data_IF_799785178555
#
_entry.id   IF_799785178555
#
_cell.length_a   1.000
_cell.length_b   1.000
_cell.length_c   1.000
_cell.angle_alpha   90.00
_cell.angle_beta   90.00
_cell.angle_gamma   90.00
#
_symmetry.space_group_name_H-M   'P 1'
#
loop_
_entity.id
_entity.type
_entity.pdbx_description
1 polymer ?
#
# COMPACT_ATOMS: atom_id res chain seq x y z
N UNK A 1 6.68 -5.92 -29.44
CA UNK A 1 5.60 -5.17 -28.80
C UNK A 1 6.04 -4.15 -27.77
N UNK A 2 5.78 -2.70 -27.67
CA UNK A 2 5.67 -2.00 -26.87
C UNK A 2 5.07 -2.46 -25.78
N UNK A 3 5.06 -2.49 -24.28
CA UNK A 3 4.37 -2.96 -23.35
C UNK A 3 3.55 -1.69 -22.61
N UNK A 4 2.00 -1.66 -23.01
CA UNK A 4 1.43 -1.23 -22.23
C UNK A 4 1.30 -0.53 -21.24
N UNK A 5 1.68 0.51 -20.82
CA UNK A 5 1.77 1.70 -19.13
C UNK A 5 0.79 2.28 -18.44
N UNK A 6 0.88 1.97 -17.26
CA UNK A 6 -0.83 2.79 -16.90
C UNK A 6 -0.34 4.69 -17.32
N UNK A 7 0.66 5.19 -17.68
CA UNK A 7 1.10 6.15 -18.12
C UNK A 7 0.47 6.49 -19.64
N UNK A 8 0.93 5.76 -20.24
CA UNK A 8 0.04 5.80 -21.86
C UNK A 8 -1.47 5.93 -22.03
N UNK A 9 -1.42 5.05 -21.11
CA UNK A 9 -3.86 5.08 -20.87
C UNK A 9 -4.21 6.33 -20.18
N UNK A 10 -3.07 6.63 -19.26
CA UNK A 10 -3.56 7.75 -18.75
C UNK A 10 -3.43 9.63 -19.52
N UNK A 11 -1.93 9.09 -20.60
CA UNK A 11 -2.15 10.36 -21.11
C UNK A 11 -2.61 10.58 -22.58
N UNK A 12 -3.40 9.45 -22.84
CA UNK A 12 -4.42 9.88 -24.22
C UNK A 12 -5.90 9.70 -23.58
N UNK A 13 -6.58 8.73 -22.32
CA UNK A 13 -7.08 8.80 -21.80
C UNK A 13 -8.02 9.68 -21.22
N UNK A 14 -7.13 10.09 -20.36
CA UNK A 14 -7.19 10.35 -18.78
C UNK A 14 -8.69 12.27 -19.27
N UNK A 15 -7.70 13.21 -20.62
CA UNK A 15 -7.99 14.58 -21.16
C UNK A 15 -9.34 14.10 -21.07
N UNK A 16 -9.89 13.70 -22.11
CA UNK A 16 -11.44 13.41 -22.00
C UNK A 16 -12.41 12.98 -20.90
N UNK A 17 -11.77 11.91 -20.28
CA UNK A 17 -12.69 11.39 -19.40
C UNK A 17 -12.48 12.60 -18.11
N UNK A 18 -11.67 13.17 -18.18
CA UNK A 18 -11.98 15.12 -17.09
C UNK A 18 -12.36 15.56 -17.36
N UNK A 19 -13.04 15.83 -18.92
CA UNK A 19 -14.14 17.03 -19.07
C UNK A 19 -15.32 17.04 -19.08
N UNK A 20 -15.54 15.31 -18.99
CA UNK A 20 -16.68 15.06 -18.89
C UNK A 20 -17.24 14.34 -17.13
N UNK A 21 -16.18 14.67 -16.33
CA UNK A 21 -16.37 13.77 -14.78
C UNK A 21 -15.42 14.72 -14.27
N UNK A 22 -16.10 15.94 -13.13
CA UNK A 22 -15.64 16.69 -12.48
C UNK A 22 -14.91 15.97 -10.85
N UNK A 23 -13.43 15.83 -11.03
CA UNK A 23 -12.39 15.14 -10.41
C UNK A 23 -11.96 16.63 -9.13
N UNK A 24 -12.52 16.01 -7.92
CA UNK A 24 -11.28 16.74 -7.05
C UNK A 24 -10.37 17.01 -7.18
N UNK A 25 -9.61 17.92 -6.57
CA UNK A 25 -8.38 18.87 -6.83
C UNK A 25 -7.24 17.73 -6.71
N UNK A 26 -7.16 16.77 -5.40
CA UNK A 26 -5.67 15.79 -5.21
C UNK A 26 -5.75 14.66 -6.19
N UNK A 27 -7.22 14.59 -6.65
CA UNK A 27 -7.15 13.56 -8.08
C UNK A 27 -7.08 13.54 -8.86
N UNK A 28 -7.05 14.87 -9.70
CA UNK A 28 -6.38 15.53 -10.80
C UNK A 28 -4.91 15.78 -10.58
N UNK A 29 -4.29 15.99 -9.44
CA UNK A 29 -2.86 16.41 -9.22
C UNK A 29 -2.49 14.77 -9.17
N UNK A 30 -3.53 13.77 -8.84
CA UNK A 30 -2.17 11.99 -8.93
C UNK A 30 -2.50 11.79 -10.41
N UNK A 31 -3.82 12.54 -11.26
CA UNK A 31 -3.61 11.82 -12.71
C UNK A 31 -2.53 13.01 -13.54
N UNK A 32 -2.36 13.90 -13.47
CA UNK A 32 -0.81 14.76 -13.94
C UNK A 32 0.00 14.11 -13.22
N UNK A 33 0.56 13.79 -12.07
CA UNK A 33 1.66 13.10 -11.45
C UNK A 33 1.68 11.48 -12.36
N UNK A 34 0.92 10.85 -12.63
CA UNK A 34 1.27 9.88 -13.59
C UNK A 34 0.79 9.70 -14.47
N UNK A 35 0.77 10.98 -15.48
CA UNK A 35 1.01 11.21 -16.64
C UNK A 35 2.70 11.78 -16.97
N UNK A 36 2.88 12.58 -15.90
CA UNK A 36 4.12 13.32 -16.38
C UNK A 36 5.36 12.65 -15.92
N UNK A 37 4.92 11.93 -14.77
CA UNK A 37 6.25 11.08 -14.20
C UNK A 37 7.21 10.46 -15.03
N UNK A 38 8.65 10.71 -14.74
CA UNK A 38 9.37 10.76 -15.52
C UNK A 38 9.53 10.81 -17.38
N UNK A 39 8.73 11.75 -17.76
CA UNK A 39 9.15 12.87 -18.91
C UNK A 39 9.65 13.90 -18.57
N UNK A 40 9.91 14.37 -20.49
CA UNK A 40 10.08 15.59 -20.13
C UNK A 40 9.67 17.33 -19.63
N UNK A 41 8.44 16.56 -19.59
CA UNK A 41 7.76 18.05 -18.70
C UNK A 41 7.89 18.14 -17.13
N UNK A 42 8.61 16.75 -16.32
CA UNK A 42 9.25 17.21 -15.33
C UNK A 42 11.22 17.73 -15.40
N UNK A 43 11.24 17.68 -16.33
CA UNK A 43 12.50 18.09 -16.61
C UNK A 43 13.34 16.59 -16.54
N UNK A 44 15.16 16.85 -16.07
CA UNK A 44 15.95 15.82 -15.89
C UNK A 44 17.05 15.86 -16.50
N UNK A 45 18.01 14.66 -16.69
CA UNK A 45 19.38 14.85 -16.48
C UNK A 45 20.20 14.11 -17.38
N UNK A 46 20.98 14.70 -18.30
CA UNK A 46 21.85 13.89 -19.92
C UNK A 46 23.22 12.96 -18.76
N UNK A 47 23.06 12.08 -18.92
CA UNK A 47 24.58 11.29 -18.28
C UNK A 47 25.18 10.97 -19.68
N UNK A 48 26.35 10.75 -19.74
CA UNK A 48 27.71 10.53 -20.47
C UNK A 48 28.43 9.83 -20.18
N UNK A 49 29.07 8.35 -21.12
CA UNK A 49 29.97 7.77 -20.65
C UNK A 49 31.11 8.58 -20.51
N UNK A 50 31.94 9.11 -19.89
CA UNK A 50 33.95 9.80 -20.11
C UNK A 50 34.45 9.28 -21.93
N UNK A 51 34.28 8.27 -21.86
CA UNK A 51 35.03 7.34 -23.33
C UNK A 51 34.25 7.75 -24.40
N UNK A 52 32.77 8.02 -24.17
CA UNK A 52 31.80 8.55 -25.09
C UNK A 52 30.38 7.75 -25.69
N UNK A 53 30.92 6.48 -25.37
CA UNK A 53 30.33 5.22 -25.62
C UNK A 53 28.95 5.30 -25.73
N UNK A 54 28.25 5.69 -24.55
CA UNK A 54 26.44 6.12 -24.49
C UNK A 54 26.49 7.23 -23.81
N UNK A 55 25.06 7.94 -24.46
CA UNK A 55 24.24 8.26 -23.46
C UNK A 55 22.91 8.49 -22.54
N UNK A 56 22.85 8.55 -21.87
CA UNK A 56 21.27 8.45 -21.37
C UNK A 56 20.37 9.63 -21.03
N UNK A 57 19.41 9.65 -20.84
CA UNK A 57 18.23 10.41 -20.37
C UNK A 57 17.45 10.19 -19.20
N UNK A 58 17.65 10.63 -17.94
CA UNK A 58 16.98 10.26 -16.67
C UNK A 58 16.34 11.79 -16.42
N UNK A 59 14.34 11.28 -16.51
CA UNK A 59 13.56 12.33 -16.46
C UNK A 59 13.52 12.15 -15.06
N UNK A 60 13.05 13.22 -14.01
CA UNK A 60 12.66 13.90 -12.61
C UNK A 60 11.42 12.76 -12.82
N UNK A 61 11.71 12.37 -11.42
CA UNK A 61 10.00 11.57 -10.87
C UNK A 61 9.14 12.50 -10.39
N UNK A 62 8.11 12.01 -10.03
CA UNK A 62 6.68 12.98 -10.07
C UNK A 62 6.32 13.14 -8.35
N UNK A 63 7.50 12.01 -7.66
CA UNK A 63 7.24 12.03 -6.50
C UNK A 63 5.68 11.43 -5.65
N UNK A 64 4.96 11.49 -6.54
CA UNK A 64 3.43 11.20 -6.05
C UNK A 64 3.10 9.62 -5.34
N UNK A 65 2.41 9.52 -4.28
CA UNK A 65 2.43 8.36 -4.16
C UNK A 65 1.30 7.69 -4.47
N UNK A 66 0.31 8.02 -5.26
CA UNK A 66 -0.42 6.73 -6.49
C UNK A 66 0.38 6.71 -7.61
N UNK A 67 1.45 7.15 -7.91
CA UNK A 67 2.41 7.30 -9.43
C UNK A 67 3.06 5.57 -9.24
N UNK A 68 2.80 4.56 -10.08
CA UNK A 68 3.22 3.02 -10.03
C UNK A 68 5.23 3.63 -10.47
N UNK A 69 5.01 4.33 -10.93
CA UNK A 69 6.39 4.39 -11.87
C UNK A 69 7.43 4.89 -10.51
N UNK A 70 6.73 5.99 -9.91
CA UNK A 70 7.47 6.52 -9.07
C UNK A 70 7.52 6.80 -7.45
N UNK A 71 6.78 5.84 -7.24
CA UNK A 71 6.64 5.77 -5.93
C UNK A 71 7.81 4.68 -4.88
N UNK A 72 8.42 3.98 -6.14
CA UNK A 72 9.50 2.72 -5.64
C UNK A 72 10.52 3.04 -4.80
N UNK A 73 11.18 4.05 -5.04
CA UNK A 73 12.69 4.57 -4.20
C UNK A 73 11.84 4.61 -2.70
N UNK A 74 10.43 5.19 -2.16
CA UNK A 74 9.73 5.85 -0.79
C UNK A 74 9.23 4.00 -0.12
N UNK A 75 8.97 3.63 -1.11
CA UNK A 75 8.43 1.98 -0.28
C UNK A 75 9.93 1.03 -0.56
N UNK A 76 10.69 1.51 -0.91
CA UNK A 76 12.50 0.47 -0.78
C UNK A 76 12.49 1.19 0.47
N UNK A 77 13.08 2.56 0.49
CA UNK A 77 13.95 3.42 1.60
C UNK A 77 12.50 2.82 3.39
N UNK A 78 10.97 2.80 3.22
CA UNK A 78 10.31 2.69 4.11
C UNK A 78 10.66 0.99 4.64
N UNK A 79 10.74 0.01 3.76
CA UNK A 79 10.58 -1.05 3.74
C UNK A 79 12.11 -1.57 5.06
N UNK A 80 13.57 -0.93 4.14
CA UNK A 80 14.54 -1.02 4.80
C UNK A 80 14.62 -0.59 6.06
N UNK A 81 13.94 0.97 6.34
CA UNK A 81 13.32 1.34 7.79
C UNK A 81 13.07 0.24 8.74
N UNK A 82 11.57 -0.24 8.08
CA UNK A 82 11.17 -1.55 8.72
C UNK A 82 11.65 -2.85 9.28
N UNK A 83 12.29 -3.18 8.27
CA UNK A 83 13.47 -3.95 8.29
C UNK A 83 14.56 -4.08 9.62
N UNK A 84 14.80 -3.00 9.78
CA UNK A 84 15.64 -3.06 10.82
C UNK A 84 14.64 -2.76 12.43
N UNK A 85 13.98 -2.59 11.99
CA UNK A 85 13.02 -2.26 13.56
C UNK A 85 12.08 -3.56 13.81
N UNK A 86 12.34 -4.54 12.86
CA UNK A 86 11.50 -5.73 13.29
C UNK A 86 12.16 -6.94 14.38
N UNK A 87 11.52 -7.25 15.42
CA UNK A 87 12.00 -8.00 15.75
C UNK A 87 12.30 -9.40 15.00
N UNK A 88 13.67 -9.87 15.31
CA UNK A 88 13.62 -11.70 15.00
C UNK A 88 12.88 -12.40 15.63
N UNK A 89 11.23 -12.17 15.79
CA UNK A 89 10.28 -13.24 16.35
C UNK A 89 9.61 -13.43 15.07
N UNK A 90 8.67 -14.69 15.72
CA UNK A 90 7.27 -15.08 15.07
C UNK A 90 6.85 -13.94 14.91
N UNK A 91 5.90 -13.76 13.43
CA UNK A 91 4.56 -12.26 12.92
C UNK A 91 3.52 -13.14 12.32
N UNK A 92 2.56 -12.52 13.10
CA UNK A 92 1.16 -13.02 12.48
C UNK A 92 0.76 -11.82 11.39
N UNK A 93 0.17 -12.13 10.11
CA UNK A 93 -0.44 -11.34 9.29
C UNK A 93 -1.97 -11.39 9.98
N UNK A 94 -2.37 -10.46 10.32
CA UNK A 94 -4.14 -10.25 10.23
C UNK A 94 -4.88 -9.43 9.52
N UNK A 95 -6.06 -9.84 8.43
CA UNK A 95 -6.28 -9.25 7.29
C UNK A 95 -8.04 -8.79 7.90
N UNK A 96 -8.30 -7.88 7.92
CA UNK A 96 -9.55 -7.32 8.54
C UNK A 96 -10.44 -6.55 7.51
N UNK A 97 -11.35 -7.33 7.16
CA UNK A 97 -12.19 -6.43 6.04
C UNK A 97 -13.99 -6.58 6.53
N UNK A 98 -14.18 -5.04 6.39
CA UNK A 98 -15.46 -4.73 6.44
C UNK A 98 -16.46 -5.24 5.55
N UNK A 99 -17.95 -5.42 6.05
CA UNK A 99 -19.06 -5.89 5.43
C UNK A 99 -19.18 -5.07 4.43
N UNK A 100 -19.49 -5.10 3.01
CA UNK A 100 -19.54 -4.82 1.38
C UNK A 100 -20.57 -3.55 1.90
N UNK A 101 -21.90 -3.68 2.47
CA UNK A 101 -22.55 -2.71 3.31
C UNK A 101 -22.10 -1.39 3.88
N UNK A 102 -21.13 -1.39 3.78
CA UNK A 102 -20.17 -0.02 4.45
C UNK A 102 -19.52 0.61 3.47
N UNK A 103 -19.16 -0.42 2.49
CA UNK A 103 -18.70 0.20 1.35
C UNK A 103 -18.66 1.65 1.15
N UNK A 104 -20.03 1.82 0.70
CA UNK A 104 -20.70 3.34 0.14
C UNK A 104 -20.54 4.46 1.49
N UNK A 105 -20.25 4.16 2.50
CA UNK A 105 -19.66 4.85 3.76
C UNK A 105 -18.05 5.46 3.41
N UNK A 106 -18.08 4.90 2.75
CA UNK A 106 -16.25 5.28 2.21
C UNK A 106 -16.33 6.15 0.82
N UNK A 107 -16.97 6.96 0.41
CA UNK A 107 -17.32 7.59 -0.65
C UNK A 107 -16.55 9.05 0.18
N UNK A 108 -17.51 9.64 1.40
CA UNK A 108 -17.59 10.54 1.97
C UNK A 108 -17.23 10.80 3.31
N UNK A 109 -16.66 11.17 4.36
CA UNK A 109 -15.44 11.56 4.12
C UNK A 109 -14.27 10.59 4.15
N UNK A 110 -13.11 9.77 3.78
CA UNK A 110 -12.18 8.82 2.99
C UNK A 110 -11.90 9.43 4.91
N UNK A 111 -11.06 10.60 4.51
CA UNK A 111 -10.36 10.58 6.55
C UNK A 111 -11.06 9.91 7.26
N UNK A 112 -12.28 10.60 7.69
CA UNK A 112 -12.48 9.95 8.45
C UNK A 112 -13.40 8.44 8.67
N UNK A 113 -13.62 7.90 7.58
CA UNK A 113 -14.10 6.14 7.96
C UNK A 113 -12.56 5.61 7.83
N UNK A 114 -11.71 6.14 7.41
CA UNK A 114 -10.22 5.62 7.39
C UNK A 114 -9.58 5.31 9.12
N UNK A 115 -9.79 6.83 9.71
CA UNK A 115 -9.57 6.93 11.42
C UNK A 115 -10.36 6.01 12.12
N UNK A 116 -11.59 6.23 11.36
CA UNK A 116 -12.19 4.60 12.46
C UNK A 116 -11.99 3.42 12.08
N UNK A 117 -11.57 3.14 11.22
CA UNK A 117 -11.25 1.77 10.83
C UNK A 117 -10.05 1.44 11.65
N UNK A 118 -9.39 2.16 11.29
CA UNK A 118 -8.07 1.84 12.10
C UNK A 118 -7.89 2.38 13.59
N UNK A 119 -9.16 2.68 14.08
CA UNK A 119 -9.29 3.21 15.49
C UNK A 119 -9.87 1.34 16.02
N UNK A 120 -10.72 0.98 15.17
CA UNK A 120 -11.20 -0.21 15.19
C UNK A 120 -10.57 -1.26 15.60
N UNK A 121 -9.77 -1.27 14.27
CA UNK A 121 -8.85 -2.70 14.49
C UNK A 121 -7.72 -2.57 15.02
N UNK A 122 -7.28 -0.78 15.89
CA UNK A 122 -6.19 -1.29 17.11
C UNK A 122 -7.30 -1.78 18.26
N UNK A 123 -7.97 -1.01 18.50
CA UNK A 123 -9.64 -1.58 19.85
C UNK A 123 -9.17 -2.77 19.66
N UNK A 124 -9.54 -3.47 19.05
CA UNK A 124 -9.90 -4.81 18.57
C UNK A 124 -8.46 -6.06 18.70
N UNK A 125 -7.21 -5.25 18.28
CA UNK A 125 -6.51 -6.14 18.46
C UNK A 125 -5.77 -5.86 19.90
N UNK A 126 -5.46 -4.44 20.23
CA UNK A 126 -5.37 -4.26 22.03
C UNK A 126 -6.49 -5.30 22.77
N UNK A 127 -7.04 -4.89 22.69
CA UNK A 127 -8.39 -5.64 23.93
C UNK A 127 -8.05 -7.00 23.84
N UNK A 128 -8.17 -7.26 22.65
CA UNK A 128 -7.81 -9.33 22.80
C UNK A 128 -6.33 -9.50 23.02
N UNK A 129 -5.49 -9.21 22.65
CA UNK A 129 -3.93 -9.26 23.19
C UNK A 129 -3.94 -9.01 24.60
N UNK A 130 -4.16 -8.05 25.27
CA UNK A 130 -4.03 -7.29 26.67
C UNK A 130 -4.64 -8.29 27.39
N UNK A 131 -5.82 -9.92 26.99
CA UNK A 131 -5.70 -11.26 27.87
C UNK A 131 -5.17 -11.88 28.14
N UNK A 132 -4.82 -12.46 29.31
CA UNK A 132 -3.58 -13.11 29.68
C UNK A 132 -4.15 -14.61 29.27
N UNK A 133 -5.30 -14.64 28.38
CA UNK A 133 -5.40 -16.06 28.18
C UNK A 133 -4.61 -16.10 26.37
N UNK A 134 -4.71 -14.70 25.87
CA UNK A 134 -4.33 -14.63 24.55
C UNK A 134 -2.20 -14.96 24.60
N UNK A 135 -2.02 -13.45 25.12
CA UNK A 135 -0.78 -12.79 24.84
C UNK A 135 -0.55 -12.24 26.79
N UNK A 136 -1.58 -11.52 26.54
CA UNK A 136 -1.48 -10.45 28.12
C UNK A 136 -0.77 -9.45 28.08
N UNK A 137 0.01 -9.10 27.12
CA UNK A 137 1.00 -7.67 26.74
C UNK A 137 0.39 -7.54 25.45
N UNK A 138 0.73 -6.10 25.55
CA UNK A 138 1.08 -5.10 24.20
C UNK A 138 1.71 -5.76 23.34
N UNK A 139 1.01 -6.10 22.18
CA UNK A 139 2.09 -6.43 21.20
C UNK A 139 2.79 -5.23 20.19
N UNK A 140 3.71 -5.33 19.17
CA UNK A 140 3.83 -4.36 18.48
C UNK A 140 3.26 -4.84 16.95
N UNK A 141 2.18 -3.45 16.87
CA UNK A 141 1.59 -3.77 15.37
C UNK A 141 1.92 -2.79 14.10
N UNK A 142 2.30 -3.54 13.14
CA UNK A 142 1.77 -2.36 11.85
C UNK A 142 0.83 -2.59 11.33
N UNK A 143 -0.40 -1.74 10.78
CA UNK A 143 -0.91 -1.81 10.14
C UNK A 143 -1.49 -0.94 8.74
N UNK A 144 -2.13 -1.50 7.80
CA UNK A 144 -1.82 -0.78 5.99
C UNK A 144 -2.98 -1.27 5.43
N UNK A 145 -3.51 0.06 5.53
CA UNK A 145 -5.00 0.42 4.53
C UNK A 145 -4.63 0.50 2.97
N UNK A 146 -5.39 -0.38 2.18
CA UNK A 146 -5.60 -0.37 1.22
C UNK A 146 -6.83 -0.38 0.14
N UNK A 147 -7.21 0.37 -0.25
CA UNK A 147 -8.83 0.10 -1.11
C UNK A 147 -9.31 0.05 -2.03
N UNK A 148 -8.46 -0.88 -2.58
CA UNK A 148 -8.61 -2.10 -3.76
C UNK A 148 -8.54 -3.45 -3.59
N UNK A 149 -9.58 -4.28 -4.32
CA UNK A 149 -9.57 -5.15 -4.53
C UNK A 149 -8.83 -5.80 -5.71
N UNK A 150 -8.54 -6.73 -6.36
CA UNK A 150 -7.77 -7.54 -7.43
C UNK A 150 -8.22 -7.09 -8.65
N UNK A 151 -9.71 -6.67 -8.54
CA UNK A 151 -10.29 -6.69 -9.88
C UNK A 151 -10.39 -4.93 -9.89
N UNK A 152 -9.86 -3.85 -8.99
CA UNK A 152 -9.73 -2.05 -8.71
C UNK A 152 -11.50 -2.28 -8.24
N UNK A 153 -11.98 -2.77 -7.66
CA UNK A 153 -13.30 -2.47 -7.14
C UNK A 153 -13.00 -2.03 -5.88
N UNK A 154 -13.75 -1.00 -5.31
CA UNK A 154 -14.03 -0.66 -4.37
C UNK A 154 -13.71 -1.76 -3.12
N UNK A 155 -12.49 -2.30 -2.01
CA UNK A 155 -12.63 -2.95 -1.33
C UNK A 155 -11.59 -2.91 -0.87
N UNK A 156 -11.95 -1.96 1.23
CA UNK A 156 -11.51 -1.69 1.78
C UNK A 156 -10.54 -2.84 2.93
N UNK A 157 -9.67 -3.63 2.98
CA UNK A 157 -9.24 -4.52 4.00
C UNK A 157 -7.88 -3.86 4.29
N UNK A 158 -7.90 -4.09 6.74
CA UNK A 158 -6.51 -3.72 7.30
C UNK A 158 -6.02 -4.74 6.73
N UNK A 159 -4.60 -4.52 6.49
CA UNK A 159 -3.44 -5.56 6.60
C UNK A 159 -2.89 -5.08 8.12
N UNK A 160 -2.85 -6.10 8.96
CA UNK A 160 -1.60 -5.72 9.96
C UNK A 160 -0.78 -6.77 10.30
N UNK A 161 0.67 -6.65 10.76
CA UNK A 161 1.48 -7.22 10.91
C UNK A 161 1.50 -7.02 12.57
N UNK A 162 1.27 -8.32 13.34
CA UNK A 162 1.36 -8.27 14.77
C UNK A 162 2.66 -9.14 15.26
N UNK A 163 3.53 -8.65 16.14
CA UNK A 163 4.15 -9.63 16.67
C UNK A 163 3.85 -10.61 17.22
N UNK A 164 4.51 -11.68 17.49
CA UNK A 164 4.19 -13.30 18.37
C UNK A 164 4.71 -13.07 19.49
N UNK A 165 4.56 -11.73 20.50
CA UNK A 165 5.20 -11.48 21.64
C UNK A 165 4.45 -9.98 21.59
N UNK A 166 4.65 -9.47 23.03
CA UNK A 166 4.39 -8.12 23.94
C UNK A 166 5.67 -7.52 24.95
N UNK A 167 5.26 -6.35 24.63
CA UNK A 167 5.93 -5.74 26.20
C UNK A 167 5.19 -5.45 27.52
N UNK A 168 5.79 -6.05 28.50
CA UNK A 168 4.81 -6.38 29.60
C UNK A 168 4.89 -4.62 30.73
N UNK A 169 3.89 -4.65 31.27
CA UNK A 169 4.27 -3.51 32.18
C UNK A 169 5.26 -3.01 33.38
N UNK A 170 5.89 -4.62 33.51
CA UNK A 170 6.96 -4.82 34.43
C UNK A 170 8.16 -4.41 33.39
N UNK A 171 7.94 -4.75 32.32
CA UNK A 171 9.12 -4.36 31.24
C UNK A 171 10.07 -5.75 30.66
N UNK A 172 8.99 -6.68 30.77
CA UNK A 172 9.36 -7.70 30.21
C UNK A 172 8.80 -8.39 28.35
N UNK A 173 9.49 -9.13 27.96
CA UNK A 173 9.15 -9.86 26.47
C UNK A 173 8.37 -10.73 27.11
N UNK A 174 7.41 -10.78 26.41
CA UNK A 174 6.62 -12.24 26.77
C UNK A 174 6.00 -12.41 25.55
N UNK A 175 6.02 -13.50 24.89
CA UNK A 175 6.28 -14.64 23.88
C UNK A 175 4.61 -15.11 23.76
N UNK A 176 3.99 -15.54 22.93
CA UNK A 176 2.48 -16.32 22.71
C UNK A 176 3.07 -17.80 23.02
N UNK A 177 2.51 -17.86 23.69
CA UNK A 177 2.40 -19.82 24.12
C UNK A 177 2.13 -20.63 23.32
N UNK A 178 1.42 -20.81 22.59
CA UNK A 178 0.71 -22.11 22.02
C UNK A 178 0.52 -21.73 20.39
N UNK A 179 1.36 -20.87 20.01
CA UNK A 179 1.69 -20.50 18.40
C UNK A 179 0.24 -19.62 17.95
N UNK A 180 -1.19 -19.96 18.79
CA UNK A 180 -2.07 -19.01 18.01
C UNK A 180 -2.10 -17.82 18.39
N UNK A 181 -1.80 -16.41 18.16
CA UNK A 181 -2.20 -15.30 18.40
C UNK A 181 -3.58 -14.58 18.36
N UNK A 182 -4.34 -15.24 17.95
CA UNK A 182 -5.38 -14.51 17.48
C UNK A 182 -6.52 -15.49 17.08
N UNK A 183 -7.58 -16.07 18.00
CA UNK A 183 -8.30 -16.99 17.37
C UNK A 183 -9.47 -16.26 16.28
N UNK A 184 -9.58 -16.66 15.79
CA UNK A 184 -10.74 -16.25 14.62
C UNK A 184 -12.03 -15.40 14.53
N UNK A 185 -12.36 -16.64 14.96
CA UNK A 185 -13.84 -16.56 15.71
C UNK A 185 -14.43 -15.25 16.21
N UNK A 186 -13.21 -15.56 17.95
CA UNK A 186 -13.49 -14.32 18.71
C UNK A 186 -13.25 -12.68 18.23
N UNK A 187 -11.79 -12.69 17.85
CA UNK A 187 -11.31 -11.58 16.86
C UNK A 187 -12.69 -10.29 15.65
N UNK A 188 -13.12 -12.04 15.06
CA UNK A 188 -14.13 -11.08 14.12
C UNK A 188 -15.30 -10.71 15.00
N UNK A 189 -15.70 -11.45 16.38
CA UNK A 189 -17.16 -11.46 17.13
C UNK A 189 -16.42 -9.57 17.95
N UNK A 190 -15.30 -9.73 18.00
CA UNK A 190 -14.68 -8.24 18.72
C UNK A 190 -14.82 -7.31 17.43
N UNK A 191 -14.29 -7.31 16.50
CA UNK A 191 -14.17 -6.55 15.66
C UNK A 191 -15.34 -5.88 14.97
N UNK A 192 -16.29 -6.77 14.86
CA UNK A 192 -17.90 -6.12 14.90
C UNK A 192 -18.18 -5.48 15.92
N UNK A 193 -18.47 -5.97 17.01
CA UNK A 193 -18.90 -4.92 17.67
C UNK A 193 -18.34 -4.07 18.10
N UNK A 194 -17.24 -3.84 18.34
CA UNK A 194 -15.70 -2.39 18.23
C UNK A 194 -16.36 -1.24 17.25
N UNK A 195 -16.27 -2.14 15.56
CA UNK A 195 -16.91 -1.34 14.73
C UNK A 195 -18.29 -0.91 14.69
N UNK A 196 -18.76 -1.60 15.15
CA UNK A 196 -20.56 -0.92 15.34
C UNK A 196 -20.74 -0.01 16.23
N UNK A 197 -20.12 -0.03 17.40
CA UNK A 197 -19.82 0.93 18.16
C UNK A 197 -19.35 2.42 17.92
N UNK A 198 -18.28 2.31 17.60
CA UNK A 198 -17.54 3.23 16.63
C UNK A 198 -18.32 3.67 15.63
N UNK A 199 -19.06 3.38 14.68
CA UNK A 199 -19.67 3.99 13.69
C UNK A 199 -21.49 4.52 14.84
N UNK A 200 -21.81 3.91 15.53
CA UNK A 200 -22.64 4.39 16.02
C UNK A 200 -22.51 6.03 16.88
N UNK A 201 -21.48 5.51 17.36
CA UNK A 201 -21.41 6.97 18.06
C UNK A 201 -20.20 7.95 17.15
N UNK A 202 -19.52 7.83 16.20
CA UNK A 202 -19.73 8.81 15.13
C UNK A 202 -20.47 9.32 14.50
N UNK A 203 -21.48 8.12 13.93
CA UNK A 203 -22.46 9.46 13.42
C UNK A 203 -23.40 10.75 14.09
N UNK A 204 -23.93 10.34 15.43
CA UNK A 204 -24.62 11.51 16.08
C UNK A 204 -23.78 13.04 16.18
N UNK A 205 -22.65 12.77 16.02
CA UNK A 205 -21.37 13.56 16.33
C UNK A 205 -20.94 14.09 15.04
N UNK A 206 -21.84 14.28 14.09
CA UNK A 206 -21.26 14.64 12.42
C UNK A 206 -19.88 14.20 11.72
N UNK A 207 -19.18 13.57 12.88
CA UNK A 207 -17.79 12.74 12.83
C UNK A 207 -18.01 12.20 11.40
N UNK A 208 -18.86 11.30 10.80
CA UNK A 208 -19.48 10.42 9.84
C UNK A 208 -20.40 11.00 8.58
N UNK A 209 -20.43 11.34 7.92
CA UNK A 209 -21.06 11.62 7.23
C UNK A 209 -22.14 10.89 5.97
N UNK A 210 -22.99 10.85 5.91
CA UNK A 210 -24.00 9.78 5.41
C UNK A 210 -23.90 10.08 3.91
N UNK A 211 -24.00 8.92 2.81
CA UNK A 211 -24.30 9.01 1.37
C UNK A 211 -26.06 10.50 1.57
N UNK A 212 -26.03 10.95 0.65
CA UNK A 212 -26.97 11.28 0.15
C UNK A 212 -28.17 10.67 -0.17
N UNK A 213 -27.98 9.42 -0.80
CA UNK A 213 -28.87 8.26 -0.95
C UNK A 213 -29.04 7.04 0.40
N UNK A 214 -28.55 7.66 1.26
CA UNK A 214 -29.09 6.80 2.91
C UNK A 214 -29.26 7.73 3.49
N UNK A 215 -30.73 7.61 3.99
CA UNK A 215 -31.39 8.25 5.25
C UNK A 215 -31.09 7.39 6.26
N UNK A 216 -31.06 8.98 7.74
CA UNK A 216 -30.91 8.21 8.73
C UNK A 216 -31.28 7.08 9.32
N UNK A 217 -32.26 6.57 8.84
CA UNK A 217 -33.06 5.78 9.62
C UNK A 217 -32.79 3.84 8.87
N UNK A 218 -32.60 4.18 7.86
CA UNK A 218 -32.42 3.47 6.80
C UNK A 218 -30.73 2.89 7.33
N UNK A 219 -29.53 3.53 7.57
CA UNK A 219 -28.04 3.86 8.23
C UNK A 219 -28.26 2.94 9.51
N UNK A 220 -29.70 3.15 10.68
CA UNK A 220 -29.09 2.71 11.52
C UNK A 220 -30.41 1.09 11.56
N UNK A 221 -30.88 0.66 10.58
CA UNK A 221 -31.71 -0.52 10.26
C UNK A 221 -30.37 -1.47 9.71
N UNK A 222 -29.67 -0.89 8.83
CA UNK A 222 -28.42 -1.55 7.90
C UNK A 222 -27.24 -1.71 9.16
N UNK A 223 -26.90 -1.21 10.29
CA UNK A 223 -26.36 -1.26 11.67
C UNK A 223 -27.17 -1.85 12.28
N UNK A 224 -28.15 -2.65 12.29
CA UNK A 224 -28.77 -3.36 13.44
C UNK A 224 -28.84 -4.75 12.57
N UNK A 225 -28.62 -4.60 11.94
CA UNK A 225 -28.94 -6.25 10.73
C UNK A 225 -27.11 -6.32 10.46
N UNK A 226 -25.93 -5.62 10.29
CA UNK A 226 -25.02 -5.87 10.62
C UNK A 226 -24.20 -6.53 11.90
N UNK A 227 -25.16 -6.26 12.84
CA UNK A 227 -24.50 -6.61 14.04
C UNK A 227 -25.02 -8.17 14.36
N UNK A 228 -25.89 -8.54 13.40
CA UNK A 228 -26.56 -10.06 13.68
C UNK A 228 -25.53 -11.17 13.14
N UNK A 229 -25.00 -12.13 14.19
CA UNK A 229 -23.97 -13.29 13.60
C UNK A 229 -24.04 -13.94 12.08
N UNK A 230 -25.25 -14.43 12.27
CA UNK A 230 -25.67 -14.84 10.66
C UNK A 230 -25.54 -14.64 9.53
N UNK A 231 -25.72 -13.18 9.04
CA UNK A 231 -25.93 -12.25 8.35
C UNK A 231 -25.14 -11.48 7.95
N UNK A 232 -23.70 -11.18 8.52
CA UNK A 232 -22.67 -10.22 8.28
C UNK A 232 -21.76 -10.96 7.75
N UNK A 233 -20.89 -10.60 6.45
CA UNK A 233 -19.56 -11.13 6.74
C UNK A 233 -18.30 -10.15 7.15
N UNK A 234 -18.29 -10.03 8.10
CA UNK A 234 -17.37 -9.60 8.79
C UNK A 234 -16.07 -10.32 8.42
N UNK A 235 -14.99 -10.40 8.34
CA UNK A 235 -13.94 -11.16 7.84
C UNK A 235 -12.67 -10.52 8.57
N UNK A 236 -12.37 -11.86 9.83
CA UNK A 236 -10.89 -11.68 10.42
C UNK A 236 -10.24 -12.86 9.93
N UNK A 237 -8.74 -13.03 8.83
CA UNK A 237 -7.99 -13.63 8.45
C UNK A 237 -7.08 -13.80 8.46
N UNK A 238 -6.43 -14.59 9.44
CA UNK A 238 -5.06 -14.73 9.72
C UNK A 238 -4.11 -16.09 8.50
N UNK A 239 -3.26 -15.09 8.13
CA UNK A 239 -2.04 -15.99 7.62
C UNK A 239 -0.94 -15.91 8.60
N UNK A 240 -0.73 -17.91 8.21
CA UNK A 240 0.42 -17.96 8.94
C UNK A 240 1.54 -17.03 9.23
N UNK A 241 2.24 -17.81 10.51
CA UNK A 241 3.49 -16.96 11.11
C UNK A 241 4.65 -17.13 9.74
N UNK A 242 4.74 -15.78 10.16
CA UNK A 242 6.05 -15.55 9.44
C UNK A 242 7.57 -15.81 10.13
N UNK A 243 8.36 -16.32 10.15
CA UNK A 243 9.71 -16.52 11.25
C UNK A 243 10.41 -15.58 11.25
N UNK A 244 10.35 -14.22 10.30
CA UNK A 244 10.62 -13.17 10.59
C UNK A 244 10.06 -12.01 10.20
N UNK A 245 8.84 -11.85 9.83
CA UNK A 245 7.65 -10.62 9.68
C UNK A 245 8.44 -10.20 8.07
N UNK A 246 9.18 -10.48 7.75
CA UNK A 246 10.13 -9.60 6.44
C UNK A 246 9.19 -9.94 5.31
N UNK A 247 8.72 -10.86 4.77
CA UNK A 247 7.71 -10.93 3.78
C UNK A 247 6.65 -10.30 3.79
N UNK A 248 5.78 -10.06 5.21
CA UNK A 248 4.57 -9.54 5.85
C UNK A 248 4.45 -7.88 5.37
N UNK A 249 5.59 -7.60 6.11
CA UNK A 249 6.63 -6.17 5.57
C UNK A 249 6.20 -5.94 4.25
N UNK A 250 7.00 -6.78 3.76
CA UNK A 250 7.16 -6.69 2.40
C UNK A 250 5.74 -6.24 0.97
N UNK A 251 4.53 -7.11 1.79
CA UNK A 251 3.40 -7.23 1.27
C UNK A 251 2.51 -5.89 1.52
N UNK A 252 2.88 -5.48 3.00
CA UNK A 252 2.58 -4.28 3.04
C UNK A 252 3.00 -3.10 2.66
N UNK A 253 4.36 -3.31 2.32
CA UNK A 253 5.09 -1.72 1.36
C UNK A 253 4.43 -1.65 0.33
N UNK A 254 4.45 -2.78 -0.55
CA UNK A 254 4.16 -2.68 -2.12
C UNK A 254 2.71 -2.21 -1.80
N UNK A 255 1.56 -2.48 -0.98
CA UNK A 255 -0.23 -1.84 -0.77
C UNK A 255 -0.10 -0.50 -0.86
N UNK A 256 0.88 0.57 0.10
CA UNK A 256 1.02 1.58 0.60
C UNK A 256 1.13 2.66 -0.27
N UNK A 257 1.85 2.40 -1.62
CA UNK A 257 2.26 3.69 -2.58
C UNK A 257 2.05 2.60 -3.81
N UNK A 258 2.40 3.35 -5.24
CA UNK A 258 2.18 3.33 -6.44
C UNK A 258 0.74 2.40 -6.86
N UNK A 259 -0.31 3.28 -6.21
CA UNK A 259 -1.45 3.07 -6.71
C UNK A 259 -2.02 1.09 -6.93
N UNK A 260 -3.73 0.88 -7.38
CA UNK A 260 -3.84 -0.02 -7.09
C UNK A 260 -3.40 -0.99 -8.21
N UNK A 261 -2.52 0.03 -9.79
CA UNK A 261 -2.47 -1.45 -10.85
C UNK A 261 -0.59 -1.05 -11.12
N UNK A 262 -0.38 -1.95 -11.25
CA UNK A 262 1.43 -2.31 -11.60
C UNK A 262 1.28 -2.48 -12.80
N UNK A 263 2.46 -2.04 -13.47
CA UNK A 263 2.27 -2.16 -15.24
C UNK A 263 2.32 -4.15 -15.59
N UNK A 264 3.19 -4.40 -14.77
CA UNK A 264 3.04 -5.76 -15.67
C UNK A 264 1.28 -6.60 -15.42
N UNK A 265 0.33 -6.41 -14.40
CA UNK A 265 -0.83 -6.69 -14.92
C UNK A 265 -1.24 -5.99 -15.91
N UNK A 266 -1.04 -5.00 -17.07
CA UNK A 266 -1.67 -4.40 -17.91
C UNK A 266 -1.13 -5.39 -18.74
N UNK A 267 -2.49 -5.95 -20.09
CA UNK A 267 -2.40 -6.54 -20.55
C UNK A 267 -2.39 -6.34 -22.36
N UNK A 268 -3.25 -5.42 -22.29
CA UNK A 268 -3.70 -4.60 -23.97
C UNK A 268 -4.59 -3.44 -23.68
N UNK A 269 -4.01 -2.75 -24.39
CA UNK A 269 -5.16 -1.35 -24.14
C UNK A 269 -5.11 -1.00 -26.38
N UNK A 270 -6.23 -0.63 -26.84
CA UNK A 270 -6.78 -0.66 -28.12
C UNK A 270 -7.09 1.14 -28.16
N UNK A 271 -7.27 1.73 -27.30
CA UNK A 271 -8.10 3.11 -26.63
C UNK A 271 -9.24 3.65 -26.23
N UNK A 272 -10.10 2.39 -26.33
CA UNK A 272 -11.56 2.37 -26.16
C UNK A 272 -11.66 1.36 -24.66
N UNK A 273 -10.72 -0.17 -24.83
CA UNK A 273 -10.98 -1.16 -23.60
C UNK A 273 -9.31 -0.93 -22.93
N UNK A 274 -9.22 -1.52 -21.66
CA UNK A 274 -8.14 -1.70 -21.10
C UNK A 274 -8.31 -3.29 -20.43
N UNK A 275 -7.37 -4.55 -20.56
CA UNK A 275 -7.30 -5.29 -20.08
C UNK A 275 -6.44 -5.43 -19.18
N UNK A 276 -6.21 -6.07 -17.77
CA UNK A 276 -5.61 -6.24 -16.85
C UNK A 276 -5.80 -7.55 -16.30
N UNK A 277 -4.88 -8.26 -15.63
CA UNK A 277 -4.36 -9.22 -14.97
C UNK A 277 -5.04 -9.56 -13.76
N UNK A 278 -5.72 -10.07 -13.01
CA UNK A 278 -6.21 -10.16 -11.71
C UNK A 278 -6.16 -11.87 -11.47
N UNK A 279 -5.89 -12.23 -9.79
CA UNK A 279 -5.96 -13.35 -9.24
C UNK A 279 -6.96 -13.61 -8.89
N UNK A 280 -8.03 -14.49 -8.97
CA UNK A 280 -9.65 -14.83 -8.38
C UNK A 280 -9.23 -15.50 -7.32
N UNK A 281 -9.79 -15.42 -6.16
CA UNK A 281 -9.54 -15.80 -4.98
C UNK A 281 -10.39 -16.95 -4.70
N UNK A 282 -10.00 -18.28 -4.66
CA UNK A 282 -10.17 -19.23 -3.88
C UNK A 282 -11.31 -19.12 -3.28
N UNK A 283 -12.70 -19.79 -3.93
CA UNK A 283 -13.81 -19.81 -2.81
C UNK A 283 -13.32 -20.89 -2.14
N UNK A 284 -14.13 -21.28 -0.59
CA UNK A 284 -13.39 -21.85 0.49
C UNK A 284 -13.46 -23.71 -0.04
N UNK A 285 -13.94 -24.18 -1.29
CA UNK A 285 -13.66 -25.07 -1.60
C UNK A 285 -12.69 -25.76 -2.73
N UNK A 286 -11.85 -24.67 -3.28
CA UNK A 286 -10.65 -25.38 -4.25
C UNK A 286 -9.15 -24.99 -3.64
N UNK A 287 -8.49 -25.76 -4.22
CA UNK A 287 -6.92 -25.93 -4.21
C UNK A 287 -6.64 -24.56 -4.04
N UNK A 288 -5.36 -24.04 -3.04
CA UNK A 288 -4.62 -23.15 -2.73
C UNK A 288 -4.06 -21.86 -3.67
N UNK A 289 -4.16 -22.47 -4.81
CA UNK A 289 -3.39 -21.45 -5.74
C UNK A 289 -4.40 -20.88 -6.88
N UNK A 290 -5.21 -19.41 -6.83
CA UNK A 290 -5.49 -18.58 -7.13
C UNK A 290 -5.79 -18.62 -8.84
N UNK A 291 -6.74 -18.54 -9.52
CA UNK A 291 -5.78 -18.41 -10.96
C UNK A 291 -6.42 -17.81 -11.14
N UNK A 292 -4.91 -17.53 -12.76
CA UNK A 292 -4.87 -16.16 -13.12
C UNK A 292 -6.37 -15.81 -14.11
N UNK A 293 -7.00 -14.70 -14.02
CA UNK A 293 -7.81 -14.46 -15.06
C UNK A 293 -7.65 -12.94 -15.44
N UNK A 294 -8.17 -12.65 -16.23
CA UNK A 294 -7.96 -11.21 -17.13
C UNK A 294 -9.39 -11.05 -16.76
N UNK A 295 -9.20 -8.98 -17.13
CA UNK A 295 -10.45 -8.17 -16.90
C UNK A 295 -10.65 -7.19 -18.10
N UNK A 296 -11.00 -7.24 -18.78
CA UNK A 296 -11.38 -5.82 -20.04
C UNK A 296 -12.85 -5.05 -19.29
N UNK A 297 -12.37 -3.17 -19.41
CA UNK A 297 -12.98 -2.98 -19.09
C UNK A 297 -12.98 -1.54 -19.94
N UNK A 298 -14.23 -0.86 -20.21
CA UNK A 298 -14.00 0.52 -21.02
C UNK A 298 -13.18 1.91 -20.53
N UNK A 299 -12.21 2.17 -20.90
CA UNK A 299 -11.45 3.05 -20.38
C UNK A 299 -11.85 3.66 -19.46
N UNK A 300 -13.25 4.69 -19.53
CA UNK A 300 -13.29 5.38 -18.87
C UNK A 300 -14.19 4.91 -17.03
N UNK A 301 -14.65 3.58 -17.34
CA UNK A 301 -14.59 3.18 -16.30
C UNK A 301 -13.22 2.12 -15.57
N UNK A 302 -12.56 1.83 -16.13
CA UNK A 302 -10.54 2.12 -15.59
C UNK A 302 -10.24 2.96 -15.25
N UNK A 303 -10.29 3.84 -15.54
CA UNK A 303 -9.54 5.22 -15.09
C UNK A 303 -10.77 5.81 -13.40
N UNK A 304 -12.06 5.68 -13.66
CA UNK A 304 -12.84 5.82 -12.42
C UNK A 304 -12.12 4.68 -11.85
N UNK A 305 -12.28 3.37 -11.71
CA UNK A 305 -11.91 2.40 -10.87
C UNK A 305 -10.57 2.17 -10.19
N UNK A 306 -9.50 3.35 -10.54
CA UNK A 306 -8.35 3.74 -10.87
C UNK A 306 -7.97 4.93 -9.80
N UNK A 307 -8.89 6.10 -9.83
CA UNK A 307 -8.70 7.53 -9.46
C UNK A 307 -9.57 7.30 -8.27
N UNK A 308 -10.55 6.63 -7.96
CA UNK A 308 -11.24 6.26 -6.81
C UNK A 308 -10.47 5.93 -5.40
N UNK A 309 -9.01 5.48 -5.76
CA UNK A 309 -8.05 5.18 -4.72
C UNK A 309 -7.07 5.55 -4.01
N UNK A 310 -7.05 6.95 -5.10
CA UNK A 310 -6.22 7.93 -4.77
C UNK A 310 -6.77 8.39 -3.69
N UNK A 311 -5.98 8.62 -2.10
CA UNK A 311 -6.28 9.21 -1.21
C UNK A 311 -6.20 10.50 -0.85
N UNK A 312 -7.13 11.64 -0.29
CA UNK A 312 -7.38 12.83 0.05
C UNK A 312 -5.83 13.07 0.66
N UNK A 313 -5.52 14.51 0.43
CA UNK A 313 -4.06 14.90 1.31
C UNK A 313 -4.70 14.65 2.74
N UNK A 314 -3.09 14.39 3.56
CA UNK A 314 -3.10 14.27 5.13
C UNK A 314 -3.48 12.63 5.37
N UNK A 315 -4.49 11.86 4.57
CA UNK A 315 -5.19 10.50 4.82
C UNK A 315 -3.61 10.05 5.26
N UNK A 316 -3.47 9.08 6.05
CA UNK A 316 -2.21 8.23 6.84
C UNK A 316 -3.05 6.75 6.38
N UNK A 317 -2.58 5.95 5.94
CA UNK A 317 -2.41 4.82 5.44
C UNK A 317 -1.82 3.50 5.52
N UNK A 318 -0.97 4.10 7.23
CA UNK A 318 -0.22 3.24 7.43
C UNK A 318 -0.25 3.71 8.65
N UNK A 319 -0.71 2.65 10.16
CA UNK A 319 -0.62 3.27 11.64
C UNK A 319 0.05 1.67 12.10
N UNK A 320 0.90 2.58 12.93
CA UNK A 320 1.60 1.61 14.05
C UNK A 320 1.55 1.48 15.26
N UNK A 321 1.43 0.41 15.77
CA UNK A 321 0.83 0.76 17.88
C UNK A 321 1.40 -0.30 18.61
N UNK A 322 2.05 0.10 19.96
CA UNK A 322 2.27 -0.84 20.71
C UNK A 322 4.31 -0.65 20.26
N UNK A 323 5.28 -2.30 20.49
CA UNK A 323 6.25 -1.65 20.27
C UNK A 323 6.54 -0.95 18.88
N UNK A 324 5.87 -1.27 17.66
CA UNK A 324 6.32 -1.01 16.28
C UNK A 324 5.83 0.81 16.48
N UNK A 325 5.05 1.54 17.38
CA UNK A 325 4.94 2.87 17.51
C UNK A 325 6.52 3.52 18.05
N UNK A 326 6.59 4.68 17.37
CA UNK A 326 7.85 5.86 17.80
C UNK A 326 7.84 5.69 19.41
N UNK A 327 6.24 6.15 19.79
CA UNK A 327 6.52 6.43 21.25
C UNK A 327 7.09 4.91 22.10
N UNK A 328 7.04 4.14 21.70
CA UNK A 328 7.94 3.00 22.40
C UNK A 328 9.34 2.48 21.90
N UNK A 329 10.11 4.06 21.24
CA UNK A 329 11.26 3.56 21.03
C UNK A 329 12.52 2.85 21.71
N UNK A 330 12.41 3.06 23.06
CA UNK A 330 13.39 3.04 23.91
C UNK A 330 13.05 1.21 24.39
N UNK A 331 11.71 0.94 24.34
CA UNK A 331 11.43 -0.38 24.57
C UNK A 331 12.05 -1.74 23.78
N UNK A 332 11.97 -0.55 22.33
CA UNK A 332 12.79 -1.94 21.28
C UNK A 332 14.17 -2.27 21.76
N UNK A 333 15.31 -1.53 21.70
CA UNK A 333 16.13 -1.88 22.67
C UNK A 333 16.04 -3.24 23.68
N UNK A 334 15.50 -2.89 24.48
CA UNK A 334 15.27 -3.96 26.06
C UNK A 334 14.68 -5.43 24.92
N UNK A 335 13.47 -5.29 24.60
CA UNK A 335 13.19 -6.36 23.66
C UNK A 335 14.06 -6.95 23.19
N UNK A 336 15.48 -6.53 22.23
CA UNK A 336 16.34 -6.73 21.53
C UNK A 336 17.28 -7.31 22.16
N UNK A 337 17.83 -7.10 23.58
CA UNK A 337 18.56 -7.37 24.69
C UNK A 337 18.32 -8.89 24.87
N UNK A 338 16.52 -8.91 25.23
CA UNK A 338 15.87 -10.09 25.69
C UNK A 338 16.01 -11.38 24.93
N UNK A 339 15.62 -10.92 23.68
CA UNK A 339 15.69 -11.74 22.69
C UNK A 339 17.05 -12.34 22.13
N UNK A 340 18.24 -11.84 22.71
CA UNK A 340 19.22 -11.94 22.23
C UNK A 340 19.57 -11.43 20.69
N UNK A 341 19.14 -10.72 20.86
CA UNK A 341 18.98 -10.08 18.79
C UNK A 341 19.84 -8.00 18.95
N UNK A 342 20.73 -8.45 18.20
CA UNK A 342 21.59 -7.11 17.97
C UNK A 342 20.62 -5.36 17.81
N UNK A 343 21.18 -4.32 18.46
CA UNK A 343 20.96 -3.38 18.41
C UNK A 343 20.36 -3.09 17.28
N UNK A 344 19.42 -2.08 17.10
CA UNK A 344 19.02 -1.33 15.82
C UNK A 344 19.81 -0.89 14.66
N UNK A 345 20.33 -1.05 14.05
CA UNK A 345 21.08 -0.23 12.84
C UNK A 345 20.19 0.08 11.95
N UNK A 346 20.00 1.77 11.64
CA UNK A 346 18.79 1.87 10.83
C UNK A 346 19.68 2.46 9.76
N UNK A 347 19.04 2.12 8.40
CA UNK A 347 19.94 1.91 7.07
C UNK A 347 20.54 3.18 6.84
N UNK A 348 21.72 3.72 6.13
CA UNK A 348 21.42 4.33 5.78
C UNK A 348 20.79 4.86 4.65
N UNK A 349 20.12 6.33 4.34
CA UNK A 349 19.10 6.75 3.01
C UNK A 349 19.50 6.15 1.69
N UNK A 350 19.06 5.05 1.68
CA UNK A 350 19.37 4.44 0.28
C UNK A 350 19.10 5.26 -0.99
N UNK A 351 19.93 5.62 -2.46
CA UNK A 351 19.56 6.27 -3.04
C UNK A 351 18.89 4.98 -4.28
N UNK A 352 18.57 5.47 -5.47
CA UNK A 352 17.88 4.32 -6.13
C UNK A 352 19.03 3.54 -7.10
N UNK A 353 20.27 3.89 -7.32
CA UNK A 353 21.30 3.35 -7.60
C UNK A 353 21.55 2.16 -6.77
N UNK A 354 21.69 2.49 -5.57
CA UNK A 354 21.88 1.39 -4.75
C UNK A 354 20.96 0.01 -4.17
N UNK A 355 19.60 0.68 -4.55
CA UNK A 355 18.28 0.21 -4.38
C UNK A 355 18.59 -0.91 -5.94
N UNK A 356 18.64 -0.40 -7.15
CA UNK A 356 18.87 -1.49 -8.15
C UNK A 356 20.07 -2.58 -7.84
N UNK A 357 21.50 -1.90 -7.56
CA UNK A 357 22.30 -3.11 -7.59
C UNK A 357 21.69 -3.91 -6.55
N UNK A 358 21.21 -3.62 -5.37
CA UNK A 358 21.05 -4.66 -4.24
C UNK A 358 19.82 -5.59 -5.03
N UNK A 359 19.21 -5.69 -5.94
CA UNK A 359 18.09 -6.19 -6.88
C UNK A 359 18.93 -7.64 -7.95
N UNK A 360 20.17 -6.90 -7.78
CA UNK A 360 21.44 -7.65 -8.83
C UNK A 360 20.75 -6.53 -10.28
N UNK A 361 20.15 -5.97 -10.71
CA UNK A 361 19.42 -5.30 -11.98
C UNK A 361 21.51 -4.27 -11.90
N UNK A 362 21.32 -4.47 -13.50
CA UNK A 362 22.75 -3.61 -13.87
C UNK A 362 22.90 -2.14 -13.26
N UNK A 363 24.08 -1.75 -12.62
CA UNK A 363 24.13 -0.32 -12.17
C UNK A 363 23.96 0.42 -12.69
N UNK A 364 22.73 1.21 -12.86
CA UNK A 364 22.30 2.28 -13.63
C UNK A 364 22.89 3.54 -14.08
N UNK A 365 23.74 3.72 -13.33
CA UNK A 365 24.87 4.76 -13.63
C UNK A 365 26.12 4.44 -14.34
N UNK A 366 25.94 3.09 -14.48
CA UNK A 366 27.69 2.63 -15.07
C UNK A 366 27.47 2.56 -16.57
N UNK A 367 28.39 2.63 -17.48
CA UNK A 367 28.52 2.49 -18.92
C UNK A 367 28.73 0.72 -18.94
N UNK A 368 27.45 0.01 -19.91
CA UNK A 368 27.68 -1.65 -19.87
C UNK A 368 28.70 -1.50 -20.60
N UNK A 369 29.21 -1.28 -21.38
CA UNK A 369 30.41 -1.06 -22.09
C UNK A 369 32.05 -1.41 -21.69
N UNK A 370 31.97 -0.28 -20.65
CA UNK A 370 33.48 -0.07 -20.25
C UNK A 370 33.39 -0.26 -18.63
N UNK A 371 32.14 -0.05 -18.34
CA UNK A 371 32.07 -0.26 -16.63
C UNK A 371 31.91 1.28 -16.10
N UNK A 372 32.33 2.23 -16.83
CA UNK A 372 32.78 3.55 -16.00
C UNK A 372 31.46 3.89 -15.48
N UNK A 373 31.34 4.82 -14.44
CA UNK A 373 30.53 5.24 -14.22
C UNK A 373 29.67 6.99 -14.98
N UNK A 374 28.70 6.75 -15.71
CA UNK A 374 28.47 8.12 -16.36
C UNK A 374 28.32 9.43 -15.41
N UNK A 375 28.53 10.32 -16.34
CA UNK A 375 28.88 11.64 -15.78
C UNK A 375 27.75 12.43 -16.15
N UNK A 376 27.11 13.52 -15.53
CA UNK A 376 25.79 14.44 -15.58
C UNK A 376 26.29 15.69 -16.62
N UNK A 377 26.52 15.43 -17.90
CA UNK A 377 26.81 16.56 -18.84
C UNK A 377 25.60 17.93 -19.17
N UNK A 378 24.25 16.97 -18.97
CA UNK A 378 23.29 18.10 -19.01
C UNK A 378 22.25 18.53 -18.39
N UNK A 379 21.55 19.30 -17.64
CA UNK A 379 20.57 19.23 -16.64
C UNK A 379 18.91 19.82 -17.96
N UNK A 380 18.17 19.40 -18.19
CA UNK A 380 17.31 19.46 -18.85
C UNK A 380 16.43 20.27 -18.06
N UNK A 381 15.52 21.35 -18.12
CA UNK A 381 14.86 22.39 -17.55
C UNK A 381 13.54 21.27 -17.39
N UNK A 382 12.16 21.97 -16.47
CA UNK A 382 11.06 21.40 -16.57
C UNK A 382 10.05 22.07 -17.73
N UNK A 383 9.79 21.67 -18.35
CA UNK A 383 8.95 22.16 -19.49
C UNK A 383 9.45 22.12 -20.73
N UNK A 384 10.93 21.17 -20.95
CA UNK A 384 11.54 21.45 -22.23
C UNK A 384 11.29 20.14 -22.82
N UNK A 385 11.58 20.34 -24.30
CA UNK A 385 11.22 19.32 -25.63
C UNK A 385 12.90 18.64 -25.04
N UNK A 386 12.69 17.28 -25.23
CA UNK A 386 13.65 16.05 -24.95
C UNK A 386 14.60 16.75 -26.36
N UNK A 387 15.87 16.60 -25.82
CA UNK A 387 16.88 16.81 -27.03
C UNK A 387 16.68 15.37 -27.73
N UNK A 388 16.84 15.49 -29.30
CA UNK A 388 16.59 14.24 -30.14
C UNK A 388 17.90 12.87 -29.51
N UNK A 389 17.00 12.06 -29.75
CA UNK A 389 17.61 10.28 -29.31
C UNK A 389 18.79 10.64 -30.42
N UNK A 390 20.30 10.68 -29.66
CA UNK A 390 21.45 10.39 -30.23
C UNK A 390 21.25 9.10 -31.06
N UNK A 391 20.92 8.64 -32.30
CA UNK A 391 21.11 7.64 -32.82
C UNK A 391 22.40 6.92 -32.16
N UNK A 392 22.40 5.17 -31.63
CA UNK A 392 23.28 4.05 -32.15
C UNK A 392 23.79 4.77 -33.05
N UNK A 393 25.02 5.32 -33.29
CA UNK A 393 26.06 5.12 -34.65
C UNK A 393 26.29 3.71 -34.34
N UNK A 394 26.18 3.09 -35.68
CA UNK A 394 26.07 1.25 -35.58
C UNK A 394 27.88 1.46 -36.35
N UNK A 395 28.39 0.99 -34.75
CA UNK A 395 29.91 0.73 -34.91
C UNK A 395 29.75 -0.44 -36.17
N UNK A 396 30.51 -0.15 -36.94
CA UNK A 396 31.06 -1.05 -38.13
C UNK A 396 32.16 -2.44 -37.56
#
# INVERSE_FOLDING_TARGET
>A
MSLVTLQDIFQLGYPEYACTHPLPAHVRKAARAIMHGRTAVLGGHVHACPDGHISRIWYNACRHRSCPQCAFLQVERWLATQRARLLACAHSQVILTLPHDLHPLWREPVPRMTALVFQTVRDTLTTLLAEPTYLGAPPGIIAALHTWGQTLGLHPPLHGLVTGGGWTADGQWKAVRHGLLVPGRVAMALFRGTGLAALRTAWPRDALQLPEDLRPQAFLTRLHRLGHPQQTRWHVHRQERSPHGTGVATSLARSMRGGPLKNPRLVAWDGETVTFRYMENPTQAAEASGRQQQRTLPIGDFLQRVLQHVPPPGTQVVRSWGLSHARHADALPVCRTQLDQPPVVLPVRLDWQTVCAQRGDAHPAQCPLCGQLLVCTMVLPRGGVSPPASSPERAA
#
